data_IF_073200063170
#
_entry.id   IF_073200063170
#
_cell.length_a   1.000
_cell.length_b   1.000
_cell.length_c   1.000
_cell.angle_alpha   90.00
_cell.angle_beta   90.00
_cell.angle_gamma   90.00
#
_symmetry.space_group_name_H-M   'P 1'
#
loop_
_entity.id
_entity.type
_entity.pdbx_description
1 polymer ?
#
# COMPACT_ATOMS: atom_id res chain seq x y z
N UNK A 1 -9.56 -6.37 5.10
CA UNK A 1 -10.87 -7.66 5.31
C UNK A 1 -12.52 -6.69 4.96
N UNK A 2 -13.04 -7.93 4.46
CA UNK A 2 -14.40 -7.74 4.08
C UNK A 2 -15.16 -8.27 4.46
N UNK A 3 -16.41 -7.94 5.29
CA UNK A 3 -17.45 -8.50 5.89
C UNK A 3 -18.87 -8.25 4.78
N UNK A 4 -19.79 -9.58 4.49
CA UNK A 4 -20.70 -9.52 3.55
C UNK A 4 -21.64 -10.20 4.00
N UNK A 5 -22.81 -9.73 4.21
CA UNK A 5 -24.22 -10.46 4.64
C UNK A 5 -24.25 -11.10 3.58
N UNK A 6 -25.63 -12.08 3.83
CA UNK A 6 -26.30 -13.56 3.16
C UNK A 6 -27.04 -12.67 1.39
N UNK A 7 -26.99 -11.98 1.57
CA UNK A 7 -27.58 -11.24 0.08
C UNK A 7 -26.40 -11.09 -0.90
N UNK A 8 -25.01 -10.69 0.34
CA UNK A 8 -24.07 -10.17 -1.08
C UNK A 8 -23.61 -11.58 -1.36
N UNK A 9 -23.35 -12.44 -0.54
CA UNK A 9 -22.82 -13.59 -0.66
C UNK A 9 -23.66 -14.71 -1.74
N UNK A 10 -25.00 -14.40 -1.72
CA UNK A 10 -25.82 -14.94 -2.53
C UNK A 10 -25.63 -14.11 -4.19
N UNK A 11 -25.50 -12.84 -4.45
CA UNK A 11 -25.18 -12.54 -5.54
C UNK A 11 -24.33 -12.54 -6.40
N UNK A 12 -22.91 -12.94 -5.24
CA UNK A 12 -21.77 -13.14 -5.34
C UNK A 12 -21.59 -14.89 -5.81
N UNK A 13 -22.85 -15.36 -5.24
CA UNK A 13 -22.68 -17.06 -5.72
C UNK A 13 -21.64 -17.35 -4.70
N UNK A 14 -21.54 -17.16 -4.00
CA UNK A 14 -20.41 -17.46 -2.74
C UNK A 14 -21.38 -18.63 -2.12
N UNK A 15 -20.86 -20.49 -1.88
CA UNK A 15 -21.96 -21.46 -1.48
C UNK A 15 -20.72 -22.04 -0.15
N UNK A 16 -20.66 -23.48 0.57
CA UNK A 16 -19.76 -23.83 1.23
C UNK A 16 -18.74 -24.67 0.37
N UNK A 17 -18.99 -24.68 -1.45
CA UNK A 17 -17.96 -25.44 -2.13
C UNK A 17 -17.12 -24.15 -2.84
N UNK A 18 -17.21 -22.93 -2.54
CA UNK A 18 -16.43 -22.44 -2.57
C UNK A 18 -15.02 -22.14 -2.73
N UNK A 19 -13.94 -22.42 -3.49
CA UNK A 19 -12.73 -22.62 -3.09
C UNK A 19 -12.16 -21.18 -2.58
N UNK A 20 -11.02 -21.12 -1.92
CA UNK A 20 -10.19 -20.57 -1.33
C UNK A 20 -9.25 -19.95 -2.78
N UNK A 21 -8.76 -18.67 -2.46
CA UNK A 21 -8.01 -17.81 -3.97
C UNK A 21 -6.48 -17.59 -3.28
N UNK A 22 -5.62 -17.88 -4.15
CA UNK A 22 -4.40 -17.62 -3.94
C UNK A 22 -4.40 -16.31 -3.18
N UNK A 23 -3.45 -16.29 -1.88
CA UNK A 23 -3.11 -14.77 -1.23
C UNK A 23 -4.42 -14.61 -0.33
N UNK A 24 -5.60 -15.23 -0.20
CA UNK A 24 -6.96 -14.81 0.55
C UNK A 24 -7.45 -16.47 1.57
N UNK A 25 -8.09 -15.77 2.13
CA UNK A 25 -9.08 -16.80 2.94
C UNK A 25 -10.57 -16.33 3.44
N UNK A 26 -10.97 -17.29 2.85
CA UNK A 26 -12.84 -17.38 3.67
C UNK A 26 -12.93 -17.94 4.92
N UNK A 27 -13.56 -17.20 5.96
CA UNK A 27 -13.48 -18.08 6.93
C UNK A 27 -14.63 -18.65 7.06
N UNK A 28 -14.78 -19.91 7.85
CA UNK A 28 -15.46 -20.71 7.61
C UNK A 28 -15.61 -20.73 9.39
N UNK A 29 -17.23 -21.42 9.26
CA UNK A 29 -17.68 -21.92 10.75
C UNK A 29 -17.16 -23.67 11.32
N UNK A 30 -17.72 -24.16 11.84
CA UNK A 30 -17.27 -25.38 12.59
C UNK A 30 -17.98 -26.43 11.51
N UNK A 31 -19.36 -25.52 10.31
CA UNK A 31 -19.95 -26.62 9.44
C UNK A 31 -19.38 -26.90 8.34
N UNK A 32 -18.11 -26.21 8.08
CA UNK A 32 -17.42 -25.49 6.90
C UNK A 32 -18.71 -24.38 5.70
N UNK A 33 -19.35 -23.76 6.69
CA UNK A 33 -20.02 -22.59 5.33
C UNK A 33 -19.33 -21.41 5.71
N UNK A 34 -19.26 -20.49 4.78
CA UNK A 34 -18.35 -19.25 4.87
C UNK A 34 -19.62 -18.28 5.52
N UNK A 35 -18.70 -17.77 6.67
CA UNK A 35 -19.08 -16.49 7.57
C UNK A 35 -19.57 -15.10 7.57
N UNK A 36 -19.00 -15.03 6.00
CA UNK A 36 -19.29 -13.66 5.72
C UNK A 36 -18.00 -13.14 5.37
N UNK A 37 -16.91 -13.61 6.51
CA UNK A 37 -15.41 -12.69 6.47
C UNK A 37 -14.79 -13.32 5.08
N UNK A 38 -14.34 -12.16 4.57
CA UNK A 38 -13.58 -12.24 3.43
C UNK A 38 -11.59 -11.67 4.04
N UNK A 39 -10.74 -12.57 3.86
CA UNK A 39 -9.28 -11.54 4.19
C UNK A 39 -9.04 -11.62 2.69
N UNK A 40 -7.81 -10.41 2.72
CA UNK A 40 -6.88 -10.28 1.77
C UNK A 40 -7.90 -10.54 0.19
N UNK A 41 -7.16 -11.49 -0.76
CA UNK A 41 -7.74 -11.56 -2.17
C UNK A 41 -8.92 -11.81 -2.26
N UNK A 42 -9.67 -13.00 -1.02
CA UNK A 42 -10.71 -13.51 -1.33
C UNK A 42 -12.30 -12.75 -0.93
N UNK A 43 -11.53 -10.78 -1.27
CA UNK A 43 -12.80 -10.09 -0.63
C UNK A 43 -13.06 -9.71 -2.20
N UNK A 44 -11.81 -10.08 -3.40
CA UNK A 44 -12.49 -10.35 -4.57
C UNK A 44 -13.75 -10.95 -5.26
N UNK A 45 -13.77 -12.17 -4.36
CA UNK A 45 -15.02 -12.92 -4.51
C UNK A 45 -16.33 -12.08 -4.17
N UNK A 46 -16.25 -11.05 -3.71
CA UNK A 46 -17.54 -10.49 -3.13
C UNK A 46 -17.09 -8.97 -3.76
N UNK A 47 -16.25 -8.47 -3.99
CA UNK A 47 -16.56 -7.15 -4.70
C UNK A 47 -16.59 -7.02 -6.23
N UNK A 48 -16.87 -8.18 -6.66
CA UNK A 48 -17.12 -8.23 -7.77
C UNK A 48 -18.58 -7.84 -8.52
N UNK A 49 -19.44 -7.98 -7.26
CA UNK A 49 -20.95 -8.00 -7.40
C UNK A 49 -21.21 -6.59 -6.83
N UNK A 50 -20.03 -5.32 -6.18
CA UNK A 50 -20.36 -4.30 -5.74
C UNK A 50 -20.64 -3.12 -6.83
N UNK A 51 -21.56 -2.66 -7.74
CA UNK A 51 -20.94 -1.71 -8.30
C UNK A 51 -20.52 -1.04 -7.84
N UNK A 52 -19.69 0.07 -9.12
CA UNK A 52 -18.66 0.56 -8.45
C UNK A 52 -19.13 1.86 -8.28
N UNK A 53 -18.37 3.23 -7.58
CA UNK A 53 -18.85 4.12 -7.34
C UNK A 53 -19.36 5.09 -8.66
N UNK A 54 -19.95 5.57 -8.65
CA UNK A 54 -20.05 7.08 -9.90
C UNK A 54 -18.97 7.89 -9.72
N UNK A 55 -18.78 8.14 -10.97
CA UNK A 55 -17.44 9.45 -11.51
C UNK A 55 -17.74 10.85 -10.23
N UNK A 56 -19.06 11.13 -10.05
CA UNK A 56 -19.35 12.29 -9.22
C UNK A 56 -19.13 11.78 -7.35
N UNK A 57 -19.61 10.32 -7.41
CA UNK A 57 -19.22 10.09 -5.89
C UNK A 57 -18.10 10.06 -5.51
N UNK A 58 -16.90 9.73 -6.72
CA UNK A 58 -15.36 10.02 -6.31
C UNK A 58 -14.80 11.18 -6.43
N UNK A 59 -15.59 11.98 -7.38
CA UNK A 59 -14.55 13.44 -7.38
C UNK A 59 -15.32 14.10 -5.80
N UNK A 60 -16.78 14.48 -5.16
CA UNK A 60 -17.28 14.66 -4.08
C UNK A 60 -16.01 14.15 -2.71
N UNK A 61 -15.45 12.44 -3.23
CA UNK A 61 -15.03 12.14 -2.22
C UNK A 61 -13.36 13.06 -1.84
N UNK A 62 -13.07 13.25 -3.20
CA UNK A 62 -11.82 13.50 -3.18
C UNK A 62 -11.97 15.24 -2.97
N UNK A 63 -12.99 15.80 -2.91
CA UNK A 63 -13.47 16.94 -2.51
C UNK A 63 -13.37 17.18 -1.02
N UNK A 64 -13.86 16.70 -0.65
CA UNK A 64 -14.00 16.49 1.23
C UNK A 64 -12.94 15.73 1.65
N UNK A 65 -11.85 14.76 1.29
CA UNK A 65 -10.46 14.59 1.41
C UNK A 65 -9.69 15.64 1.56
N UNK A 66 -8.93 16.38 0.23
CA UNK A 66 -8.57 18.05 -0.08
C UNK A 66 -8.78 18.75 0.79
N UNK A 67 -10.14 18.57 1.42
CA UNK A 67 -10.78 19.98 2.28
C UNK A 67 -10.04 19.56 3.88
N UNK A 68 -10.39 17.80 4.20
CA UNK A 68 -9.70 17.29 5.35
C UNK A 68 -8.15 17.52 5.98
N UNK A 69 -7.46 17.17 4.24
CA UNK A 69 -6.05 17.51 4.76
C UNK A 69 -5.19 18.46 4.54
N UNK A 70 -6.07 19.84 4.31
CA UNK A 70 -5.93 20.83 4.55
C UNK A 70 -6.71 21.62 5.59
N UNK A 71 -7.03 21.18 6.24
CA UNK A 71 -8.03 21.53 7.64
C UNK A 71 -6.23 21.31 8.69
N UNK A 72 -5.45 20.53 8.06
CA UNK A 72 -4.51 20.33 9.09
C UNK A 72 -3.09 20.49 8.62
N UNK A 73 -3.04 21.14 7.90
CA UNK A 73 -1.82 21.86 7.05
C UNK A 73 -1.11 21.03 6.13
N UNK A 74 -1.78 20.03 5.73
CA UNK A 74 -1.02 19.04 4.76
C UNK A 74 -1.03 19.55 3.66
N UNK A 75 -0.14 19.87 2.75
CA UNK A 75 -0.24 20.27 1.33
C UNK A 75 0.38 19.44 0.49
N UNK A 76 1.12 18.23 0.70
CA UNK A 76 1.04 17.55 -0.33
C UNK A 76 0.93 15.86 0.04
N UNK A 77 0.39 14.83 -0.71
CA UNK A 77 0.37 13.33 -0.15
C UNK A 77 0.70 13.02 -1.37
N UNK A 78 1.10 11.62 -0.86
CA UNK A 78 1.47 10.10 -1.56
C UNK A 78 0.60 9.34 -1.84
N UNK A 79 -0.13 9.42 -2.73
CA UNK A 79 -1.42 8.04 -3.02
C UNK A 79 -1.22 7.10 -3.54
N UNK A 80 -1.37 6.44 -2.53
CA UNK A 80 -1.34 4.36 -2.76
C UNK A 80 -2.68 4.13 -3.14
N UNK A 81 -2.98 4.67 -4.54
CA UNK A 81 -3.62 3.88 -4.97
C UNK A 81 -4.01 2.87 -6.80
N UNK A 82 -5.05 3.01 -6.94
CA UNK A 82 -5.48 2.39 -8.44
C UNK A 82 -5.15 3.33 -9.52
N UNK A 83 -5.79 2.88 -10.71
CA UNK A 83 -5.69 3.69 -11.96
C UNK A 83 -7.30 4.29 -11.85
N UNK A 84 -8.41 3.90 -11.33
CA UNK A 84 -9.60 4.60 -10.51
C UNK A 84 -9.10 5.99 -9.90
N UNK A 85 -8.24 5.96 -8.92
CA UNK A 85 -7.81 7.63 -8.12
C UNK A 85 -7.24 8.25 -9.28
N UNK A 86 -6.21 7.51 -10.06
CA UNK A 86 -5.87 8.54 -10.69
C UNK A 86 -6.37 9.15 -12.20
N UNK A 87 -7.45 8.42 -12.71
CA UNK A 87 -8.58 8.94 -13.03
C UNK A 87 -9.31 10.39 -12.46
N UNK A 88 -9.76 10.17 -11.03
CA UNK A 88 -10.49 11.08 -10.27
C UNK A 88 -9.26 12.82 -9.94
N UNK A 89 -7.71 12.47 -10.46
CA UNK A 89 -6.80 12.92 -9.68
C UNK A 89 -6.60 13.70 -11.18
N UNK A 90 -6.77 13.35 -11.99
CA UNK A 90 -6.78 13.94 -13.29
C UNK A 90 -7.96 14.71 -14.18
N UNK A 91 -8.95 14.25 -13.77
CA UNK A 91 -10.32 15.08 -14.03
C UNK A 91 -10.20 16.49 -13.06
N UNK A 92 -9.72 16.41 -11.62
CA UNK A 92 -9.48 17.25 -11.05
C UNK A 92 -8.19 18.54 -11.38
N UNK A 93 -7.35 17.97 -11.50
CA UNK A 93 -6.49 18.76 -12.48
C UNK A 93 -6.39 19.65 -13.44
N UNK A 94 -7.37 19.24 -14.76
CA UNK A 94 -7.80 19.61 -15.58
C UNK A 94 -9.06 20.60 -15.43
N UNK A 95 -8.98 20.85 -14.21
CA UNK A 95 -10.59 22.06 -13.90
C UNK A 95 -9.67 22.76 -13.27
N UNK A 96 -8.55 22.32 -12.95
CA UNK A 96 -7.80 23.33 -12.23
C UNK A 96 -8.40 23.28 -10.69
N UNK A 97 -8.94 22.18 -9.96
CA UNK A 97 -9.72 21.84 -8.54
C UNK A 97 -8.89 21.42 -7.72
N UNK A 98 -7.65 20.73 -7.89
CA UNK A 98 -6.61 20.25 -7.23
C UNK A 98 -6.37 21.61 -5.74
N UNK A 99 -6.62 21.48 -5.09
CA UNK A 99 -5.76 22.18 -3.44
C UNK A 99 -4.74 21.17 -2.60
N UNK A 100 -4.77 19.86 -2.99
CA UNK A 100 -3.43 19.37 -2.58
C UNK A 100 -2.70 19.23 -3.28
N UNK A 101 -1.44 18.67 -3.27
CA UNK A 101 -0.42 18.21 -4.55
C UNK A 101 -0.25 16.49 -4.02
N UNK A 102 -0.65 15.73 -5.11
CA UNK A 102 -1.10 14.16 -5.38
C UNK A 102 0.25 13.76 -5.74
N UNK A 103 0.91 13.08 -5.22
CA UNK A 103 2.03 12.03 -6.04
C UNK A 103 1.05 10.94 -6.24
N UNK A 104 0.44 10.26 -7.11
CA UNK A 104 -0.22 9.27 -7.29
C UNK A 104 0.54 7.98 -7.43
N UNK A 105 0.58 6.80 -6.80
CA UNK A 105 0.76 5.58 -7.19
C UNK A 105 -0.34 4.94 -7.85
N UNK A 106 0.03 3.76 -9.09
CA UNK A 106 -0.54 2.42 -9.33
C UNK A 106 0.03 1.38 -9.14
N UNK A 107 -0.76 0.83 -9.50
CA UNK A 107 -0.56 -1.29 -8.62
C UNK A 107 0.92 -1.37 -9.51
N UNK A 108 2.00 -1.71 -8.87
CA UNK A 108 3.47 -2.66 -9.68
C UNK A 108 3.00 -3.48 -9.97
N UNK A 109 1.83 -4.47 -10.31
CA UNK A 109 1.64 -5.44 -11.17
C UNK A 109 1.58 -4.59 -12.84
N UNK A 110 1.38 -3.41 -12.77
CA UNK A 110 0.85 -2.88 -14.34
C UNK A 110 2.04 -1.59 -14.62
N UNK A 111 3.47 -1.94 -13.85
CA UNK A 111 4.63 -1.24 -14.64
C UNK A 111 4.63 -1.03 -15.96
N UNK A 112 4.46 -1.87 -16.77
CA UNK A 112 4.49 -1.40 -18.17
C UNK A 112 3.27 -0.15 -19.03
N UNK A 113 2.51 -0.59 -17.57
CA UNK A 113 1.14 0.73 -18.37
C UNK A 113 1.75 1.70 -18.28
N UNK A 114 2.12 2.10 -16.79
CA UNK A 114 2.91 3.34 -16.28
C UNK A 114 3.45 3.87 -17.25
N UNK A 115 4.91 2.61 -17.33
CA UNK A 115 6.03 3.17 -18.11
C UNK A 115 5.82 3.71 -19.47
N UNK A 116 4.66 3.39 -20.08
CA UNK A 116 4.21 3.85 -21.48
C UNK A 116 3.41 5.37 -20.77
N UNK A 117 2.46 5.33 -20.29
CA UNK A 117 2.13 6.44 -19.68
C UNK A 117 3.16 7.87 -19.54
N UNK A 118 4.31 7.65 -18.53
CA UNK A 118 5.31 8.34 -18.65
C UNK A 118 6.28 8.35 -19.62
N UNK A 119 5.92 7.92 -20.49
CA UNK A 119 7.33 7.86 -21.59
C UNK A 119 6.37 8.58 -22.74
N UNK A 120 4.81 8.49 -23.30
CA UNK A 120 4.11 10.03 -23.82
C UNK A 120 3.77 11.16 -23.33
N UNK A 121 3.74 10.70 -22.11
CA UNK A 121 2.97 12.36 -21.57
C UNK A 121 3.87 13.12 -20.21
N UNK A 122 5.39 12.20 -19.93
CA UNK A 122 6.00 12.81 -18.85
C UNK A 122 5.54 12.42 -17.42
N UNK A 123 6.00 12.69 -16.31
CA UNK A 123 5.46 12.28 -14.74
C UNK A 123 4.55 13.28 -14.10
N UNK A 124 3.33 13.91 -14.90
CA UNK A 124 2.94 15.24 -14.59
C UNK A 124 3.42 16.84 -14.23
N UNK A 125 2.88 17.39 -13.27
CA UNK A 125 3.70 18.84 -13.15
C UNK A 125 3.40 19.00 -11.54
N UNK A 126 3.37 20.07 -10.97
CA UNK A 126 3.52 20.47 -9.56
C UNK A 126 2.67 20.22 -8.78
N UNK A 127 1.30 19.82 -9.22
CA UNK A 127 -0.15 19.27 -8.55
C UNK A 127 -0.38 18.21 -8.22
N UNK A 128 -0.21 17.43 -9.69
CA UNK A 128 -0.26 15.59 -9.72
C UNK A 128 1.03 15.62 -10.28
N UNK A 129 1.24 14.31 -9.62
CA UNK A 129 2.57 13.75 -10.28
C UNK A 129 2.34 12.24 -10.40
N UNK A 130 2.81 11.78 -11.14
CA UNK A 130 3.14 10.45 -11.36
C UNK A 130 4.62 9.48 -11.14
N UNK A 131 4.60 8.09 -11.30
CA UNK A 131 5.66 7.27 -11.53
C UNK A 131 6.17 6.39 -10.39
N UNK A 132 5.17 6.37 -9.44
CA UNK A 132 5.35 5.30 -8.23
C UNK A 132 4.47 4.52 -8.63
N UNK A 133 4.92 3.42 -7.46
CA UNK A 133 4.05 1.91 -8.09
C UNK A 133 3.70 1.44 -6.64
N UNK A 134 2.76 0.86 -6.05
CA UNK A 134 2.60 -0.02 -5.52
C UNK A 134 1.93 -0.90 -4.97
N UNK A 135 3.10 -1.88 -4.39
CA UNK A 135 2.75 -3.40 -4.35
C UNK A 135 2.70 -3.93 -2.59
N UNK A 136 2.00 -5.47 -3.24
CA UNK A 136 1.99 -5.91 -1.65
C UNK A 136 2.47 -7.33 -1.51
N UNK A 137 3.21 -7.63 -0.26
CA UNK A 137 3.66 -8.63 -0.02
C UNK A 137 2.66 -9.83 0.64
N UNK A 138 2.09 -8.88 2.33
CA UNK A 138 1.34 -9.92 2.73
C UNK A 138 -0.21 -8.89 3.20
N UNK A 139 -0.78 -9.42 4.23
CA UNK A 139 -1.92 -8.42 4.71
C UNK A 139 -1.66 -7.76 5.43
N UNK A 140 -2.82 -7.90 7.07
CA UNK A 140 -2.60 -6.77 8.04
C UNK A 140 -2.24 -7.78 9.54
N UNK A 141 -1.72 -7.20 10.47
CA UNK A 141 -1.55 -7.80 11.81
C UNK A 141 -2.89 -8.26 11.91
N UNK A 142 -3.99 -6.95 12.10
CA UNK A 142 -4.84 -7.15 12.87
C UNK A 142 -5.89 -8.42 12.09
N UNK A 143 -5.94 -8.86 10.64
CA UNK A 143 -6.24 -9.80 10.11
C UNK A 143 -6.13 -11.32 9.92
N UNK A 144 -4.66 -11.39 11.00
CA UNK A 144 -3.86 -12.02 10.84
C UNK A 144 -4.02 -12.83 9.70
N UNK A 145 -3.41 -11.95 8.81
CA UNK A 145 -2.78 -12.62 7.65
C UNK A 145 -1.07 -11.47 7.09
N UNK A 146 -0.66 -10.67 8.08
CA UNK A 146 0.69 -10.28 7.69
C UNK A 146 1.42 -11.82 8.11
N UNK A 147 3.16 -11.59 7.40
CA UNK A 147 3.49 -13.12 6.62
C UNK A 147 4.67 -12.81 7.97
N UNK A 148 4.67 -13.98 8.74
CA UNK A 148 5.74 -14.10 10.21
C UNK A 148 6.69 -15.19 9.77
N UNK A 149 7.80 -15.04 10.08
CA UNK A 149 8.47 -15.90 10.61
C UNK A 149 8.42 -17.13 11.84
N UNK A 150 7.69 -16.88 12.91
CA UNK A 150 7.25 -17.46 13.55
C UNK A 150 5.46 -17.70 13.13
N UNK A 151 4.81 -18.89 13.84
CA UNK A 151 3.35 -18.44 13.93
C UNK A 151 2.62 -17.47 14.93
N UNK A 152 1.39 -17.00 14.73
CA UNK A 152 0.45 -15.64 15.41
C UNK A 152 0.91 -16.73 17.36
N UNK A 153 0.85 -16.15 18.27
CA UNK A 153 1.07 -16.25 19.53
C UNK A 153 -0.63 -17.02 19.77
N UNK A 154 -1.44 -16.02 19.13
CA UNK A 154 -2.73 -16.40 19.56
C UNK A 154 -3.54 -17.50 18.62
N UNK A 155 -2.70 -17.96 17.26
CA UNK A 155 -3.47 -18.92 16.15
C UNK A 155 -1.68 -19.87 15.69
N UNK A 156 -1.30 -20.56 16.59
CA UNK A 156 0.02 -21.88 16.96
C UNK A 156 0.07 -21.75 15.26
N UNK A 157 -0.74 -22.13 14.47
CA UNK A 157 -0.57 -23.10 13.30
C UNK A 157 -1.07 -21.57 11.90
N UNK A 158 -0.94 -20.81 12.39
CA UNK A 158 -1.13 -19.62 11.13
C UNK A 158 -0.29 -18.60 11.79
N UNK A 159 0.81 -18.40 10.33
CA UNK A 159 1.72 -17.42 9.76
C UNK A 159 1.81 -16.65 8.93
N UNK A 160 0.53 -16.35 8.95
CA UNK A 160 -0.12 -15.44 7.90
C UNK A 160 -0.15 -16.20 6.31
N UNK A 161 0.12 -15.21 5.30
CA UNK A 161 0.12 -15.52 3.95
C UNK A 161 0.42 -14.67 3.09
N UNK A 162 1.22 -14.52 1.78
CA UNK A 162 1.80 -14.00 0.95
C UNK A 162 0.61 -13.82 -0.38
N UNK A 163 0.35 -12.11 -0.24
CA UNK A 163 -0.88 -12.17 -1.56
C UNK A 163 -0.50 -12.10 -3.00
N UNK A 164 1.27 -11.70 -2.73
CA UNK A 164 1.63 -12.22 -4.05
C UNK A 164 2.70 -12.91 -4.42
N UNK A 165 3.10 -13.99 -5.38
CA UNK A 165 4.46 -14.97 -5.05
C UNK A 165 5.48 -13.89 -5.20
N UNK A 166 6.86 -14.72 -4.79
CA UNK A 166 8.17 -14.13 -4.45
C UNK A 166 8.81 -13.74 -5.95
N UNK A 167 8.27 -14.34 -6.67
CA UNK A 167 8.61 -14.39 -8.50
C UNK A 167 7.93 -13.41 -9.10
N UNK A 168 6.63 -13.31 -8.59
CA UNK A 168 5.99 -11.93 -9.40
C UNK A 168 6.57 -10.92 -8.81
N UNK A 169 6.66 -10.49 -7.47
CA UNK A 169 7.28 -9.86 -6.79
C UNK A 169 8.39 -9.11 -7.52
N UNK A 170 9.60 -10.27 -7.22
CA UNK A 170 10.69 -9.87 -8.23
C UNK A 170 10.44 -9.70 -9.91
N UNK A 171 10.00 -10.47 -10.61
CA UNK A 171 9.54 -9.34 -11.76
C UNK A 171 8.92 -8.19 -11.87
N UNK A 172 8.04 -7.88 -11.11
CA UNK A 172 7.65 -6.60 -11.47
C UNK A 172 8.61 -5.50 -10.66
N UNK A 173 9.06 -5.92 -9.57
CA UNK A 173 10.38 -4.69 -9.01
C UNK A 173 11.49 -4.67 -10.15
N UNK A 174 11.85 -5.36 -10.47
CA UNK A 174 12.97 -5.68 -11.75
C UNK A 174 12.50 -4.77 -12.86
N UNK A 175 11.40 -4.83 -13.29
CA UNK A 175 10.94 -4.17 -14.55
C UNK A 175 10.77 -2.52 -14.47
N UNK A 176 9.85 -2.64 -13.15
CA UNK A 176 10.02 -0.62 -12.95
C UNK A 176 11.32 -0.47 -12.55
N UNK A 177 11.81 -0.61 -11.59
CA UNK A 177 13.60 -0.42 -11.69
C UNK A 177 14.27 -0.29 -12.86
N UNK A 178 14.34 -0.77 -14.06
CA UNK A 178 14.60 -0.68 -15.20
C UNK A 178 13.84 0.23 -15.84
N UNK A 179 12.99 0.31 -15.72
CA UNK A 179 11.73 1.69 -16.46
C UNK A 179 12.16 2.47 -15.58
N UNK A 180 13.26 3.04 -14.33
CA UNK A 180 13.18 4.14 -13.44
C UNK A 180 11.77 4.46 -12.71
N UNK A 181 10.86 3.41 -12.31
CA UNK A 181 9.56 3.91 -11.64
C UNK A 181 10.04 3.55 -10.12
N UNK A 182 9.46 4.76 -9.66
CA UNK A 182 9.58 4.47 -7.72
C UNK A 182 8.50 3.20 -7.32
N UNK A 183 9.63 2.22 -6.79
CA UNK A 183 8.64 1.04 -6.38
C UNK A 183 8.57 1.00 -4.94
N UNK A 184 7.34 1.30 -3.88
CA UNK A 184 6.82 1.29 -2.48
C UNK A 184 6.01 -0.12 -2.08
N UNK A 185 5.87 -1.12 -1.64
CA UNK A 185 5.62 -1.86 -1.48
C UNK A 185 5.32 -2.38 -0.10
N UNK A 186 3.97 -2.58 0.55
CA UNK A 186 3.46 -3.10 1.72
C UNK A 186 4.15 -4.58 2.15
N UNK A 187 5.25 -4.47 3.19
CA UNK A 187 5.37 -5.58 3.88
C UNK A 187 4.85 -5.09 5.60
N UNK A 188 4.23 -5.66 6.34
CA UNK A 188 3.59 -5.48 7.63
C UNK A 188 4.31 -7.32 8.57
N UNK A 189 5.10 -8.06 8.63
CA UNK A 189 5.04 -9.47 9.02
C UNK A 189 7.08 -9.38 8.86
N UNK A 190 7.12 -10.17 9.53
CA UNK A 190 8.85 -10.26 9.51
C UNK A 190 9.33 -11.12 8.30
N UNK A 191 8.84 -11.77 8.10
CA UNK A 191 9.04 -12.68 6.86
C UNK A 191 8.57 -11.87 5.38
N UNK A 192 7.41 -11.51 5.39
CA UNK A 192 7.27 -10.08 4.53
C UNK A 192 8.21 -9.27 4.22
N UNK A 193 8.97 -9.04 5.05
CA UNK A 193 9.75 -7.69 5.25
C UNK A 193 11.40 -8.26 4.36
N UNK A 194 11.45 -9.22 5.20
CA UNK A 194 12.68 -10.49 4.67
C UNK A 194 12.48 -10.49 3.35
N UNK A 195 11.45 -10.98 2.84
CA UNK A 195 11.49 -11.54 1.22
C UNK A 195 11.35 -10.37 0.66
N UNK A 196 10.97 -9.25 0.95
CA UNK A 196 11.15 -7.90 0.33
C UNK A 196 12.83 -7.06 0.09
N UNK A 197 13.26 -7.46 1.42
CA UNK A 197 14.89 -6.70 1.45
C UNK A 197 15.41 -7.67 0.53
N UNK A 198 15.30 -9.08 0.08
CA UNK A 198 15.94 -10.01 -0.66
C UNK A 198 15.80 -9.83 -2.34
N UNK A 199 14.49 -9.14 -2.09
CA UNK A 199 14.30 -9.09 -3.78
C UNK A 199 14.39 -7.97 -4.36
N UNK A 200 14.70 -6.00 -3.09
CA UNK A 200 15.83 -5.05 -3.27
C UNK A 200 17.04 -5.22 -3.66
N UNK A 201 17.69 -6.35 -2.70
CA UNK A 201 19.42 -6.17 -3.03
C UNK A 201 19.64 -7.16 -3.99
N UNK A 202 18.35 -8.14 -4.16
CA UNK A 202 18.85 -8.74 -6.07
C UNK A 202 18.75 -7.69 -6.97
N UNK A 203 17.61 -6.88 -7.37
CA UNK A 203 17.32 -6.17 -8.09
C UNK A 203 19.20 -5.76 -7.80
N UNK A 204 19.30 -4.40 -6.99
CA UNK A 204 20.21 -4.11 -6.89
C UNK A 204 21.78 -4.53 -7.53
N UNK A 205 22.04 -5.42 -7.11
CA UNK A 205 23.28 -6.62 -7.44
C UNK A 205 23.12 -7.05 -8.80
N UNK A 206 21.88 -7.17 -9.49
CA UNK A 206 21.67 -7.36 -10.82
C UNK A 206 21.77 -6.25 -11.98
N UNK A 207 21.00 -5.17 -11.68
CA UNK A 207 20.48 -4.26 -12.47
C UNK A 207 21.66 -2.60 -12.15
N UNK A 208 22.22 -3.06 -11.00
CA UNK A 208 23.08 -1.49 -10.25
C UNK A 208 22.61 -0.21 -10.75
N UNK A 209 21.13 0.06 -10.26
CA UNK A 209 20.41 1.06 -10.48
C UNK A 209 21.03 2.39 -10.08
N UNK A 210 21.11 3.81 -10.51
CA UNK A 210 21.88 4.42 -9.88
C UNK A 210 21.39 4.96 -8.38
N UNK A 211 19.63 4.90 -8.35
CA UNK A 211 19.23 5.22 -6.93
C UNK A 211 17.51 4.74 -7.23
N UNK A 212 17.52 3.57 -6.63
CA UNK A 212 16.51 2.73 -6.90
C UNK A 212 15.16 3.41 -5.90
N UNK A 213 15.72 4.07 -4.97
CA UNK A 213 15.00 4.43 -4.03
C UNK A 213 13.70 3.56 -3.83
N UNK A 214 13.96 2.67 -3.28
CA UNK A 214 12.71 1.26 -2.77
C UNK A 214 12.57 1.78 -1.37
N UNK A 215 11.35 1.79 -1.17
CA UNK A 215 10.40 2.01 -0.27
C UNK A 215 9.48 0.62 0.27
N UNK A 216 9.82 0.58 1.28
CA UNK A 216 8.67 -0.61 2.41
C UNK A 216 7.45 0.45 3.01
N UNK A 217 6.11 -0.33 3.11
CA UNK A 217 5.20 0.48 3.45
C UNK A 217 5.41 0.12 4.85
N UNK A 218 4.92 0.37 5.62
CA UNK A 218 4.61 0.07 6.78
C UNK A 218 5.22 -0.34 8.15
N UNK A 219 6.35 -1.49 7.67
CA UNK A 219 7.91 -1.77 8.13
C UNK A 219 7.39 -2.06 10.09
N UNK A 220 6.12 -2.79 9.93
CA UNK A 220 5.95 -2.71 11.26
C UNK A 220 5.86 -3.64 12.06
N UNK A 221 6.84 -5.18 11.70
CA UNK A 221 7.97 -5.89 13.17
C UNK A 221 8.58 -6.34 11.55
N UNK A 222 9.59 -5.56 11.75
CA UNK A 222 11.13 -5.99 11.49
C UNK A 222 11.96 -7.20 12.03
N UNK A 223 12.49 -8.40 11.58
CA UNK A 223 13.30 -9.37 12.70
C UNK A 223 14.59 -8.26 13.11
N UNK A 224 14.76 -8.39 13.81
CA UNK A 224 16.22 -8.04 14.67
C UNK A 224 17.12 -7.96 13.92
N UNK A 225 17.60 -9.32 13.31
CA UNK A 225 18.52 -9.53 11.75
C UNK A 225 18.53 -8.80 11.33
N UNK A 226 17.34 -8.29 10.58
CA UNK A 226 16.88 -7.31 9.35
C UNK A 226 17.34 -6.05 9.15
N UNK A 227 16.93 -5.10 10.51
CA UNK A 227 17.09 -3.72 10.58
C UNK A 227 18.85 -3.54 10.23
N UNK A 228 19.58 -3.96 10.01
CA UNK A 228 21.02 -3.63 9.85
C UNK A 228 21.04 -3.48 8.16
N UNK A 229 19.90 -4.14 7.39
CA UNK A 229 19.86 -4.02 5.96
C UNK A 229 18.60 -2.46 5.28
N UNK A 230 18.52 -2.19 6.52
CA UNK A 230 17.39 -0.80 6.22
C UNK A 230 18.80 0.49 6.00
N UNK A 231 20.04 0.47 6.64
CA UNK A 231 20.60 1.42 6.36
C UNK A 231 21.28 1.43 5.20
N UNK A 232 21.30 0.32 4.52
CA UNK A 232 21.78 0.05 2.99
C UNK A 232 20.49 0.47 1.88
N UNK A 233 19.29 0.08 2.45
CA UNK A 233 18.55 -0.12 1.12
C UNK A 233 17.58 1.11 1.09
N UNK A 234 17.19 1.65 1.96
CA UNK A 234 16.23 3.11 2.13
C UNK A 234 16.68 3.93 2.00
N UNK A 235 16.59 5.13 1.04
CA UNK A 235 16.69 6.17 1.25
C UNK A 235 15.13 7.19 1.23
N UNK A 236 14.74 8.09 1.94
CA UNK A 236 13.61 8.56 2.22
C UNK A 236 13.97 9.41 0.83
N UNK A 237 12.61 9.37 0.13
CA UNK A 237 11.88 10.21 -0.90
C UNK A 237 12.52 12.10 -0.83
N UNK A 238 13.29 12.47 -1.31
CA UNK A 238 13.27 13.98 -1.69
C UNK A 238 13.04 14.00 -2.87
N UNK A 239 11.85 14.58 -3.22
CA UNK A 239 10.94 15.18 -4.35
C UNK A 239 12.56 16.01 -4.97
N UNK A 240 13.33 16.04 -6.35
CA UNK A 240 13.91 17.33 -6.96
C UNK A 240 12.77 18.42 -7.26
N UNK A 241 12.98 19.52 -6.31
CA UNK A 241 12.75 20.67 -7.34
C UNK A 241 13.58 20.86 -8.40
N UNK A 242 12.62 20.71 -9.37
CA UNK A 242 13.32 20.87 -10.61
C UNK A 242 14.41 22.64 -10.32
N UNK A 243 15.69 21.93 -11.05
CA UNK A 243 17.16 22.63 -10.94
C UNK A 243 18.05 22.55 -9.65
N UNK A 244 18.59 21.50 -10.00
CA UNK A 244 20.48 21.53 -9.33
C UNK A 244 20.30 19.92 -9.20
N UNK A 245 21.47 19.20 -10.01
CA UNK A 245 22.14 18.09 -9.99
C UNK A 245 22.97 17.82 -8.93
N UNK A 246 23.28 18.91 -7.69
CA UNK A 246 24.44 19.03 -6.48
C UNK A 246 23.71 19.66 -5.71
N UNK A 247 23.55 18.30 -4.74
CA UNK A 247 23.11 18.98 -3.04
C UNK A 247 23.02 17.43 -2.58
N UNK A 248 24.51 16.81 -2.21
CA UNK A 248 25.25 15.93 -1.60
C UNK A 248 24.82 15.90 0.38
N UNK A 249 24.84 14.57 0.40
CA UNK A 249 23.94 13.91 1.43
C UNK A 249 24.46 14.25 2.84
N UNK A 250 23.71 13.96 3.90
CA UNK A 250 23.98 13.95 4.89
C UNK A 250 23.62 12.99 5.94
N UNK A 251 24.61 12.31 6.79
CA UNK A 251 24.16 10.77 7.54
C UNK A 251 23.54 11.35 8.81
N UNK A 252 23.05 10.25 9.17
CA UNK A 252 22.29 10.30 10.79
C UNK A 252 21.50 11.01 11.40
N UNK A 253 20.32 10.70 12.08
CA UNK A 253 19.77 9.34 12.38
C UNK A 253 18.24 9.58 12.10
N UNK A 254 17.65 8.23 11.83
CA UNK A 254 16.37 7.57 12.15
C UNK A 254 15.57 8.66 12.30
N UNK A 255 14.46 9.46 11.54
CA UNK A 255 13.82 10.41 11.77
C UNK A 255 12.71 10.29 10.52
N UNK A 256 11.43 9.55 10.74
CA UNK A 256 10.61 9.52 9.64
C UNK A 256 10.24 7.93 9.47
N UNK A 257 9.48 7.39 9.94
CA UNK A 257 8.87 6.01 10.11
C UNK A 257 7.56 6.18 10.15
N UNK A 258 6.51 6.53 8.83
CA UNK A 258 5.48 7.04 8.98
C UNK A 258 4.40 6.82 7.81
N UNK A 259 3.94 6.15 7.37
CA UNK A 259 3.07 6.16 6.16
C UNK A 259 1.86 5.87 7.26
N UNK A 260 1.29 7.15 7.47
CA UNK A 260 -0.19 7.03 7.63
C UNK A 260 -0.91 6.76 6.59
N UNK A 261 -1.68 5.33 6.71
CA UNK A 261 -2.87 5.27 5.61
C UNK A 261 -3.93 5.79 6.35
N UNK A 262 -4.32 7.31 5.64
CA UNK A 262 -5.55 7.67 5.93
C UNK A 262 -6.33 8.01 4.86
N UNK A 263 -6.78 7.16 4.35
CA UNK A 263 -7.93 6.93 3.09
C UNK A 263 -8.74 5.87 2.75
N UNK A 264 -8.30 4.45 3.11
CA UNK A 264 -9.41 3.60 2.76
C UNK A 264 -10.80 3.76 3.28
N UNK A 265 -10.94 4.36 4.74
CA UNK A 265 -12.12 3.99 5.54
C UNK A 265 -12.99 5.03 5.07
N UNK A 266 -12.85 6.06 4.50
CA UNK A 266 -13.71 7.24 3.87
C UNK A 266 -14.37 6.98 2.70
N UNK A 267 -13.76 6.53 1.87
CA UNK A 267 -14.49 6.06 0.43
C UNK A 267 -15.64 5.18 0.47
N UNK A 268 -15.58 4.40 1.42
CA UNK A 268 -16.63 3.06 1.69
C UNK A 268 -17.77 3.27 2.30
N UNK A 269 -17.75 3.93 3.03
CA UNK A 269 -19.04 4.36 4.37
C UNK A 269 -19.39 5.57 4.05
N UNK A 270 -19.43 6.79 3.35
CA UNK A 270 -19.59 8.06 3.89
C UNK A 270 -19.92 9.05 5.37
N UNK A 271 -19.48 7.87 6.01
CA UNK A 271 -19.96 8.61 7.55
C UNK A 271 -18.32 8.62 7.79
N UNK A 272 -18.22 9.82 8.64
CA UNK A 272 -16.58 10.26 9.67
C UNK A 272 -17.04 9.15 10.95
N UNK A 273 -16.17 8.33 11.59
CA UNK A 273 -16.40 7.77 12.56
C UNK A 273 -15.79 6.04 13.01
N UNK A 274 -15.01 6.24 13.00
CA UNK A 274 -14.52 4.93 13.81
C UNK A 274 -13.21 5.06 14.46
N UNK A 275 -13.14 5.41 16.16
CA UNK A 275 -12.39 5.51 17.04
C UNK A 275 -11.56 4.58 17.10
N UNK A 276 -10.24 3.92 16.55
CA UNK A 276 -9.51 3.14 16.53
C UNK A 276 -8.99 3.48 18.39
N UNK A 277 -8.57 3.38 19.07
CA UNK A 277 -8.38 3.55 20.50
C UNK A 277 -6.90 3.81 20.46
N UNK A 278 -6.13 4.92 20.99
CA UNK A 278 -4.58 5.73 20.94
C UNK A 278 -4.15 4.97 22.16
N UNK A 279 -3.34 3.90 22.27
CA UNK A 279 -2.54 3.58 23.32
C UNK A 279 -1.19 3.95 23.16
N UNK A 280 -0.75 4.82 22.93
CA UNK A 280 0.41 4.60 23.29
C UNK A 280 0.78 5.33 24.57
N UNK A 281 1.65 4.33 25.77
CA UNK A 281 1.97 5.07 26.72
C UNK A 281 3.42 5.27 26.59
N UNK A 282 3.65 6.39 26.65
CA UNK A 282 5.53 6.77 26.82
C UNK A 282 5.50 6.56 28.09
N UNK A 283 5.79 5.67 28.85
CA UNK A 283 6.69 5.19 30.01
C UNK A 283 8.07 4.99 30.00
N UNK A 284 8.72 6.01 30.20
CA UNK A 284 10.75 6.40 30.64
C UNK A 284 10.97 6.72 31.84
N UNK A 285 11.33 6.67 32.54
CA UNK A 285 11.87 6.82 34.13
C UNK A 285 12.82 8.56 33.83
N UNK A 286 12.18 9.05 34.88
CA UNK A 286 12.63 10.21 34.72
C UNK A 286 14.16 10.01 35.45
N UNK A 287 15.52 10.77 35.07
CA UNK A 287 16.78 10.61 35.83
C UNK A 287 16.79 11.52 36.88
N UNK A 288 17.63 11.64 37.43
CA UNK A 288 17.75 12.33 38.77
C UNK A 288 17.74 13.46 38.87
#
# INVERSE_FOLDING_TARGET
MNLANSKAMEAARITKSTVEVAGGTIVRNAAGEPTGIFKDNAKSLVDRVVPPPTPEMLDRALDAAMKYVAERGITSVDHMGDWSDLAVFERAANTGRLSTRIYAAVPLASWERLERIVLERGRGNDWLAIGALKGFVDGSLGSHTAAFLEPFTDAPKDSGLLVNTPEDLYRWTAGATKAGLQVAVHAIGDRAIRLLLNIFERVEREQHPADPRFRIEHAQHIAPSDIPRFAGAFRVYRRPSGHDPAYAWSARPLRTLFAYEVYVTYLRTGRPGGRGALLARTGGPAPP
#
